data_IF_899081537824
#
_entry.id   IF_899081537824
#
_cell.length_a   1.000
_cell.length_b   1.000
_cell.length_c   1.000
_cell.angle_alpha   90.00
_cell.angle_beta   90.00
_cell.angle_gamma   90.00
#
_symmetry.space_group_name_H-M   'P 1'
#
loop_
_entity.id
_entity.type
_entity.pdbx_description
1 polymer ?
#
# COMPACT_ATOMS: atom_id res chain seq x y z
N UNK A 1 -2.12 24.95 -57.35
CA UNK A 1 -1.92 23.55 -57.24
C UNK A 1 -2.22 23.15 -56.03
N UNK A 2 -3.34 23.55 -55.66
CA UNK A 2 -3.91 22.72 -54.20
C UNK A 2 -3.67 20.88 -53.78
N UNK A 3 -2.66 21.02 -53.48
CA UNK A 3 -2.04 20.05 -53.14
C UNK A 3 -2.89 19.15 -52.34
N UNK A 4 -3.72 17.96 -52.73
CA UNK A 4 -4.36 17.29 -51.94
C UNK A 4 -3.93 16.79 -50.64
N UNK A 5 -4.17 16.79 -49.53
CA UNK A 5 -3.30 15.69 -48.05
C UNK A 5 -3.07 14.62 -48.75
N UNK A 6 -2.25 13.41 -48.71
CA UNK A 6 -2.19 11.77 -49.44
C UNK A 6 -3.13 10.99 -48.26
N UNK A 7 -3.73 10.11 -49.23
CA UNK A 7 -5.03 9.60 -48.30
C UNK A 7 -4.14 8.26 -46.99
N UNK A 8 -2.93 7.92 -46.95
CA UNK A 8 -2.09 7.42 -45.80
C UNK A 8 -2.53 8.31 -44.90
N UNK A 9 -1.51 9.69 -44.65
CA UNK A 9 -1.55 10.41 -43.94
C UNK A 9 -3.40 11.09 -42.83
N UNK A 10 -4.11 10.70 -43.84
CA UNK A 10 -5.47 10.76 -43.75
C UNK A 10 -5.92 9.91 -42.82
N UNK A 11 -6.27 8.48 -43.61
CA UNK A 11 -5.85 7.19 -42.51
C UNK A 11 -5.23 7.31 -41.21
N UNK A 12 -3.81 7.41 -41.03
CA UNK A 12 -3.59 7.22 -40.32
C UNK A 12 -3.69 8.54 -38.97
N UNK A 13 -4.13 9.61 -39.21
CA UNK A 13 -4.64 10.69 -38.53
C UNK A 13 -5.98 9.76 -38.24
N UNK A 14 -7.16 9.51 -38.58
CA UNK A 14 -8.49 8.64 -38.48
C UNK A 14 -8.09 7.62 -37.46
N UNK A 15 -7.07 6.54 -37.41
CA UNK A 15 -6.38 5.71 -36.78
C UNK A 15 -6.16 6.07 -35.80
N UNK A 16 -5.52 7.53 -35.46
CA UNK A 16 -5.10 8.27 -34.14
C UNK A 16 -6.19 8.70 -33.50
N UNK A 17 -7.20 9.27 -33.80
CA UNK A 17 -8.17 9.73 -33.35
C UNK A 17 -9.36 8.45 -32.57
N UNK A 18 -9.25 7.34 -33.12
CA UNK A 18 -10.20 6.33 -33.15
C UNK A 18 -9.31 5.67 -31.57
N UNK A 19 -7.93 5.54 -31.76
CA UNK A 19 -7.02 5.18 -30.20
C UNK A 19 -6.81 6.11 -29.33
N UNK A 20 -7.62 7.29 -29.78
CA UNK A 20 -7.62 8.46 -28.71
C UNK A 20 -8.82 7.97 -27.68
N UNK A 21 -9.65 7.82 -28.78
CA UNK A 21 -10.94 7.63 -27.68
C UNK A 21 -11.01 5.96 -27.14
N UNK A 22 -10.26 5.29 -27.47
CA UNK A 22 -9.95 4.10 -26.76
C UNK A 22 -9.23 4.49 -25.39
N UNK A 23 -8.48 5.36 -25.31
CA UNK A 23 -8.06 6.10 -24.30
C UNK A 23 -8.73 6.62 -23.10
N UNK A 24 -9.21 7.37 -23.80
CA UNK A 24 -10.32 8.95 -23.29
C UNK A 24 -11.19 7.21 -22.52
N UNK A 25 -11.83 6.80 -22.84
CA UNK A 25 -13.22 5.76 -22.52
C UNK A 25 -12.42 4.68 -21.16
N UNK A 26 -10.81 4.35 -21.41
CA UNK A 26 -10.13 3.45 -20.61
C UNK A 26 -10.09 4.17 -19.09
N UNK A 27 -9.76 5.49 -19.62
CA UNK A 27 -9.22 6.47 -18.36
C UNK A 27 -10.40 7.10 -17.62
N UNK A 28 -11.54 7.58 -18.31
CA UNK A 28 -12.97 7.69 -18.11
C UNK A 28 -13.22 7.15 -16.43
N UNK A 29 -13.52 6.04 -16.20
CA UNK A 29 -13.32 5.69 -15.03
C UNK A 29 -12.90 5.88 -14.09
N UNK A 30 -11.75 6.13 -14.01
CA UNK A 30 -10.53 6.73 -12.66
C UNK A 30 -10.62 7.98 -12.68
N UNK A 31 -10.98 9.01 -13.54
CA UNK A 31 -11.02 10.37 -13.70
C UNK A 31 -12.63 10.82 -12.92
N UNK A 32 -13.12 9.81 -13.23
CA UNK A 32 -14.65 10.29 -12.94
C UNK A 32 -14.90 9.97 -11.35
N UNK A 33 -14.21 9.17 -10.85
CA UNK A 33 -14.15 8.92 -9.54
C UNK A 33 -13.88 9.78 -8.51
N UNK A 34 -14.69 10.13 -7.54
CA UNK A 34 -14.44 11.29 -6.70
C UNK A 34 -13.38 11.31 -5.63
N UNK A 35 -12.90 11.96 -5.44
CA UNK A 35 -11.65 12.23 -4.60
C UNK A 35 -11.90 11.65 -3.45
N UNK A 36 -13.37 11.72 -2.53
CA UNK A 36 -13.60 10.95 -1.59
C UNK A 36 -13.36 9.57 -1.30
N UNK A 37 -14.00 8.92 -2.68
CA UNK A 37 -13.95 7.52 -3.02
C UNK A 37 -12.36 7.02 -3.04
N UNK A 38 -11.66 7.95 -3.79
CA UNK A 38 -9.86 7.64 -3.87
C UNK A 38 -9.18 7.64 -2.24
N UNK A 39 -10.17 8.88 -0.70
CA UNK A 39 -9.28 9.00 0.21
C UNK A 39 -9.78 8.16 1.07
N UNK A 40 -11.11 7.27 0.87
CA UNK A 40 -11.00 6.02 1.33
C UNK A 40 -10.38 4.42 1.05
N UNK A 41 -10.22 4.60 -0.03
CA UNK A 41 -8.99 3.52 -0.89
C UNK A 41 -7.88 3.06 0.10
N UNK A 42 -7.67 1.94 0.31
CA UNK A 42 -6.29 1.37 1.27
C UNK A 42 -5.57 1.87 0.49
N UNK A 43 -4.23 1.75 1.21
CA UNK A 43 -2.81 2.63 1.02
C UNK A 43 -2.28 2.21 -0.56
N UNK A 44 -1.86 1.16 -0.24
CA UNK A 44 -1.82 0.12 -1.67
C UNK A 44 -2.13 0.77 -2.73
N UNK A 45 -3.80 0.40 -2.71
CA UNK A 45 -4.44 0.65 -4.14
C UNK A 45 -4.02 2.02 -4.44
N UNK A 46 -4.64 2.76 -3.43
CA UNK A 46 -4.24 4.79 -3.76
C UNK A 46 -2.95 4.72 -4.51
N UNK A 47 -1.65 3.99 -4.12
CA UNK A 47 -0.44 3.81 -4.55
C UNK A 47 -0.28 3.34 -6.09
N UNK A 48 -1.09 2.41 -6.64
CA UNK A 48 -1.42 1.72 -7.99
C UNK A 48 -2.10 3.08 -9.15
N UNK A 49 -3.13 3.55 -8.35
CA UNK A 49 -3.58 4.76 -8.98
C UNK A 49 -2.79 5.60 -9.71
N UNK A 50 -1.86 6.17 -8.67
CA UNK A 50 -0.63 7.13 -8.34
C UNK A 50 -0.10 6.80 -9.86
N UNK A 51 0.53 5.85 -9.41
CA UNK A 51 1.30 4.70 -10.39
C UNK A 51 1.01 5.16 -11.95
N UNK A 52 -0.13 4.56 -11.94
CA UNK A 52 -0.91 4.58 -12.96
C UNK A 52 -1.02 5.56 -14.09
N UNK A 53 -1.51 6.74 -12.91
CA UNK A 53 -2.22 8.14 -13.43
C UNK A 53 -0.42 9.05 -14.25
N UNK A 54 0.52 8.59 -13.33
CA UNK A 54 1.61 9.22 -13.42
C UNK A 54 2.29 8.37 -14.58
N UNK A 55 2.32 7.49 -15.17
CA UNK A 55 2.76 6.84 -16.18
C UNK A 55 2.23 6.78 -17.56
N UNK A 56 0.31 7.32 -17.29
CA UNK A 56 -0.41 8.19 -18.61
C UNK A 56 -0.36 9.07 -19.03
N UNK A 57 -0.07 10.15 -17.82
CA UNK A 57 0.66 11.86 -18.18
C UNK A 57 1.80 11.37 -18.54
N UNK A 58 2.52 10.90 -18.33
CA UNK A 58 4.19 11.16 -19.17
C UNK A 58 4.01 9.86 -20.57
N UNK A 59 3.44 9.35 -21.24
CA UNK A 59 3.11 8.80 -22.20
C UNK A 59 2.32 9.32 -22.65
N UNK A 60 0.99 10.86 -22.67
CA UNK A 60 0.16 11.52 -23.26
C UNK A 60 0.99 12.27 -23.69
N UNK A 61 1.84 13.04 -22.48
CA UNK A 61 3.18 13.99 -23.06
C UNK A 61 4.38 13.58 -23.87
N UNK A 62 4.58 12.29 -23.94
CA UNK A 62 5.20 12.08 -25.02
C UNK A 62 4.31 12.25 -26.62
N UNK A 63 2.77 11.34 -26.75
CA UNK A 63 2.41 11.83 -27.72
C UNK A 63 2.23 13.31 -28.28
N UNK A 64 2.04 14.17 -27.69
CA UNK A 64 2.01 15.43 -27.71
C UNK A 64 3.12 15.99 -28.09
N UNK A 65 4.21 15.97 -27.58
CA UNK A 65 5.95 15.98 -28.88
C UNK A 65 5.76 15.85 -29.75
N UNK A 66 5.71 13.89 -29.80
CA UNK A 66 5.45 13.50 -31.25
C UNK A 66 4.63 14.40 -32.07
N UNK A 67 3.28 14.47 -31.68
CA UNK A 67 2.40 16.00 -32.91
C UNK A 67 2.72 17.12 -32.81
N UNK A 68 3.93 17.68 -31.97
CA UNK A 68 4.41 18.81 -32.67
C UNK A 68 5.85 18.60 -33.40
N UNK A 69 6.01 17.94 -33.84
CA UNK A 69 6.99 17.53 -34.26
C UNK A 69 8.56 17.26 -33.81
N UNK A 70 8.23 17.09 -32.09
CA UNK A 70 9.19 17.42 -31.49
C UNK A 70 9.93 15.82 -31.07
N UNK A 71 11.20 15.84 -31.44
CA UNK A 71 11.42 14.20 -30.87
C UNK A 71 11.69 14.33 -29.32
N UNK A 72 10.73 13.24 -28.60
CA UNK A 72 10.64 13.15 -27.18
C UNK A 72 11.65 12.48 -26.24
N UNK A 73 12.64 11.71 -27.58
CA UNK A 73 14.08 10.99 -26.28
C UNK A 73 14.80 12.44 -26.09
N UNK A 74 15.14 13.33 -26.84
CA UNK A 74 15.48 14.95 -26.38
C UNK A 74 14.85 15.28 -25.62
N UNK A 75 13.78 15.39 -25.02
CA UNK A 75 13.41 16.20 -23.79
C UNK A 75 14.01 15.26 -22.53
N UNK A 76 15.32 15.97 -22.01
CA UNK A 76 15.42 15.27 -20.87
C UNK A 76 14.89 14.76 -19.33
N UNK A 77 14.16 15.74 -19.56
CA UNK A 77 12.96 16.39 -18.24
C UNK A 77 11.79 14.98 -18.41
N UNK A 78 10.88 14.94 -19.64
CA UNK A 78 10.79 13.57 -19.73
C UNK A 78 10.69 12.27 -19.37
N UNK A 79 12.47 12.09 -20.05
CA UNK A 79 13.53 10.82 -19.74
C UNK A 79 13.56 10.69 -18.23
N UNK A 80 13.78 12.24 -17.86
CA UNK A 80 14.29 11.88 -16.11
C UNK A 80 12.47 10.97 -15.49
N UNK A 81 11.27 11.92 -15.98
CA UNK A 81 10.16 11.93 -15.48
C UNK A 81 9.85 10.24 -15.69
N UNK A 82 9.82 9.36 -16.64
CA UNK A 82 9.84 8.17 -16.72
C UNK A 82 10.44 7.40 -16.26
N UNK A 83 11.73 7.56 -15.82
CA UNK A 83 12.95 6.48 -14.84
C UNK A 83 12.22 6.64 -13.65
N UNK A 84 12.12 7.80 -13.19
CA UNK A 84 10.93 8.52 -12.22
C UNK A 84 9.61 7.51 -11.74
N UNK A 85 9.11 7.11 -13.01
CA UNK A 85 7.83 6.35 -12.65
C UNK A 85 8.61 4.81 -12.97
N UNK A 86 9.44 4.56 -13.39
CA UNK A 86 9.57 2.93 -13.43
C UNK A 86 10.57 2.63 -11.86
N UNK A 87 11.05 3.95 -10.74
CA UNK A 87 11.79 3.78 -9.88
C UNK A 87 10.36 3.62 -8.66
N UNK A 88 8.78 3.99 -8.80
CA UNK A 88 7.88 3.68 -8.08
C UNK A 88 7.08 2.74 -8.31
N UNK A 89 7.20 2.43 -9.38
CA UNK A 89 6.78 1.14 -9.84
C UNK A 89 7.26 0.02 -9.40
N UNK A 90 8.82 0.17 -9.07
CA UNK A 90 9.58 -1.09 -8.46
C UNK A 90 9.48 -0.99 -7.22
N UNK A 91 9.34 -0.02 -6.50
CA UNK A 91 9.49 0.38 -4.81
C UNK A 91 8.22 -0.24 -4.25
N UNK A 92 7.11 0.01 -5.49
CA UNK A 92 5.33 -0.61 -5.13
C UNK A 92 5.16 -2.52 -5.02
N UNK A 93 6.19 -2.42 -6.24
CA UNK A 93 6.46 -4.08 -6.18
C UNK A 93 7.07 -4.70 -5.22
N UNK A 94 7.91 -4.07 -4.68
CA UNK A 94 8.65 -4.60 -3.51
C UNK A 94 8.12 -4.46 -2.11
N UNK A 95 7.02 -3.54 -2.26
CA UNK A 95 5.93 -3.27 -1.05
C UNK A 95 5.13 -4.47 -1.00
N UNK A 96 4.58 -4.87 -2.72
CA UNK A 96 3.67 -5.77 -2.54
C UNK A 96 3.96 -7.10 -2.47
N UNK A 97 5.27 -7.43 -2.84
CA UNK A 97 6.19 -8.83 -2.89
C UNK A 97 6.56 -8.89 -1.05
N UNK A 98 6.73 -8.11 -0.45
CA UNK A 98 7.09 -8.31 1.03
C UNK A 98 6.10 -8.44 1.80
N UNK A 99 4.86 -8.44 1.65
CA UNK A 99 3.77 -9.62 2.04
C UNK A 99 3.67 -10.88 2.01
N UNK A 100 3.94 -11.23 0.94
CA UNK A 100 4.28 -12.67 0.84
C UNK A 100 5.97 -12.90 1.06
N UNK A 101 6.75 -12.60 1.13
CA UNK A 101 7.99 -12.83 1.61
C UNK A 101 8.22 -13.86 3.25
N UNK A 102 9.04 -14.82 2.97
CA UNK A 102 9.53 -15.20 4.14
C UNK A 102 9.67 -14.28 5.06
N UNK A 103 8.97 -15.06 6.50
CA UNK A 103 9.15 -14.71 7.73
C UNK A 103 10.54 -15.50 8.54
N UNK A 104 11.23 -14.89 9.14
CA UNK A 104 12.26 -15.15 10.18
C UNK A 104 11.73 -16.19 11.35
N UNK A 105 11.90 -17.17 11.75
CA UNK A 105 11.19 -17.73 12.52
C UNK A 105 12.29 -16.76 13.83
N UNK A 106 11.54 -16.11 14.27
CA UNK A 106 12.31 -15.28 15.95
C UNK A 106 12.86 -16.42 16.85
N UNK A 107 11.74 -17.67 17.48
CA UNK A 107 12.20 -18.22 18.34
C UNK A 107 13.25 -18.89 17.83
N UNK A 108 13.33 -19.58 17.01
CA UNK A 108 14.31 -20.24 16.15
C UNK A 108 15.68 -19.48 16.43
N UNK A 109 15.92 -17.91 15.66
CA UNK A 109 16.56 -17.54 15.41
C UNK A 109 17.36 -16.82 17.32
N UNK A 110 16.33 -16.47 18.45
CA UNK A 110 17.12 -16.87 19.48
C UNK A 110 17.54 -17.59 20.01
N UNK A 111 17.44 -18.97 20.00
CA UNK A 111 17.97 -20.23 20.49
C UNK A 111 19.05 -20.33 19.60
N UNK A 112 19.07 -19.99 18.76
CA UNK A 112 20.79 -20.11 17.95
C UNK A 112 22.15 -19.12 18.68
N UNK A 113 21.02 -18.08 18.99
CA UNK A 113 22.07 -16.79 19.55
C UNK A 113 22.37 -17.55 21.09
N UNK A 114 21.46 -17.66 21.50
CA UNK A 114 21.60 -18.18 23.11
C UNK A 114 22.70 -19.53 23.14
N UNK A 115 22.43 -20.19 22.66
CA UNK A 115 23.36 -21.72 22.01
C UNK A 115 24.65 -21.37 21.66
N UNK A 116 24.90 -20.51 20.75
CA UNK A 116 25.80 -19.65 20.21
C UNK A 116 26.85 -19.03 21.22
N UNK A 117 26.13 -18.31 22.67
CA UNK A 117 27.12 -17.78 23.41
C UNK A 117 26.85 -18.38 24.46
N UNK A 118 26.64 -19.84 24.46
CA UNK A 118 26.68 -20.87 25.82
C UNK A 118 28.11 -21.19 25.84
N UNK A 119 28.48 -20.63 27.00
CA UNK A 119 30.26 -21.04 27.26
C UNK A 119 30.28 -22.32 28.30
N UNK A 120 30.55 -22.75 27.81
CA UNK A 120 30.79 -23.90 29.37
C UNK A 120 31.47 -23.62 30.45
N UNK A 121 31.14 -23.65 31.61
CA UNK A 121 31.83 -23.20 33.04
C UNK A 121 33.44 -23.43 32.63
N UNK A 122 34.10 -22.96 32.81
CA UNK A 122 35.51 -23.39 32.97
C UNK A 122 35.77 -24.43 33.93
N UNK A 123 36.07 -25.71 33.76
CA UNK A 123 35.91 -26.84 34.64
C UNK A 123 37.59 -26.75 35.32
N UNK A 124 37.68 -25.62 36.48
CA UNK A 124 39.06 -25.71 36.72
C UNK A 124 39.38 -26.78 37.47
N UNK A 125 40.65 -28.16 37.30
CA UNK A 125 41.19 -29.16 37.59
C UNK A 125 40.97 -29.08 39.05
N UNK A 126 40.02 -28.83 39.74
CA UNK A 126 40.31 -29.38 41.13
C UNK A 126 38.31 -29.42 41.99
N UNK A 127 37.94 -29.88 40.97
CA UNK A 127 36.32 -30.45 41.90
C UNK A 127 35.78 -31.98 41.12
N UNK A 128 36.61 -32.73 41.62
CA UNK A 128 35.82 -34.37 41.60
C UNK A 128 35.92 -34.46 42.90
N UNK A 129 34.10 -34.01 42.67
CA UNK A 129 33.33 -34.58 43.96
C UNK A 129 31.40 -34.35 43.81
N UNK A 130 30.85 -35.30 43.95
CA UNK A 130 29.54 -35.26 43.89
C UNK A 130 28.31 -34.19 42.87
N UNK A 131 27.63 -35.41 41.99
CA UNK A 131 26.62 -35.62 41.38
C UNK A 131 26.06 -34.94 42.99
N UNK A 132 24.85 -34.21 42.14
CA UNK A 132 23.39 -34.10 43.36
C UNK A 132 22.19 -33.40 41.91
N UNK A 133 21.22 -34.46 42.03
CA UNK A 133 20.07 -34.27 40.27
C UNK A 133 19.18 -32.83 41.13
N UNK A 134 19.16 -31.96 40.74
CA UNK A 134 17.68 -31.24 41.07
C UNK A 134 16.65 -30.86 39.84
N UNK A 135 15.90 -31.53 40.29
CA UNK A 135 14.83 -31.54 40.15
C UNK A 135 14.62 -29.79 39.10
N UNK A 136 13.44 -30.14 37.96
CA UNK A 136 12.77 -28.98 37.20
C UNK A 136 11.47 -28.53 37.51
N UNK A 137 11.59 -27.74 38.69
CA UNK A 137 9.77 -27.44 39.13
C UNK A 137 9.94 -26.65 38.35
N UNK A 138 8.32 -26.90 37.66
CA UNK A 138 7.60 -26.24 36.30
C UNK A 138 6.86 -25.41 37.43
N UNK A 139 7.05 -23.59 37.33
CA UNK A 139 6.19 -23.00 37.96
C UNK A 139 6.06 -21.87 36.44
N UNK A 140 4.34 -22.47 35.86
CA UNK A 140 3.68 -21.82 35.03
C UNK A 140 3.49 -20.21 35.47
N UNK A 141 3.93 -19.09 34.83
CA UNK A 141 3.49 -17.93 35.47
C UNK A 141 2.79 -17.43 33.92
N UNK A 142 1.29 -17.18 34.15
CA UNK A 142 0.31 -16.59 32.96
C UNK A 142 1.00 -14.84 33.21
N UNK A 143 0.44 -14.15 32.20
CA UNK A 143 0.90 -12.95 32.34
C UNK A 143 -0.55 -12.63 32.63
N UNK A 144 -0.13 -11.83 34.48
CA UNK A 144 -0.95 -10.82 34.55
C UNK A 144 -0.95 -9.25 33.83
N UNK A 145 -1.93 -9.35 32.89
CA UNK A 145 -2.09 -7.79 32.42
C UNK A 145 -3.28 -7.16 33.57
N UNK A 146 -2.47 -6.29 33.76
CA UNK A 146 -2.93 -4.74 34.58
C UNK A 146 -2.34 -3.58 34.70
N UNK A 147 -2.98 -2.74 33.46
CA UNK A 147 -2.33 -1.16 32.98
C UNK A 147 -2.20 -0.52 34.13
N UNK A 148 -1.52 0.46 34.10
CA UNK A 148 -1.64 1.31 34.31
C UNK A 148 -0.39 2.53 34.05
N UNK A 149 -0.48 3.79 32.80
CA UNK A 149 -1.87 4.40 33.09
C UNK A 149 -2.26 5.36 33.97
N UNK A 150 -1.76 6.54 33.93
CA UNK A 150 -2.02 7.68 34.94
C UNK A 150 -1.73 8.91 33.70
N UNK A 151 -2.60 9.74 33.46
CA UNK A 151 -3.05 10.55 34.28
C UNK A 151 -4.70 11.09 33.58
N UNK A 152 -5.55 10.87 34.13
CA UNK A 152 -6.67 12.14 34.09
C UNK A 152 -8.16 12.17 35.27
N UNK A 153 -8.07 13.21 35.74
CA UNK A 153 -8.91 12.96 37.15
C UNK A 153 -9.96 14.13 36.33
N UNK A 154 -10.98 13.62 36.66
CA UNK A 154 -12.21 14.86 36.62
C UNK A 154 -12.97 15.66 37.67
N UNK A 155 -13.40 17.19 37.02
CA UNK A 155 -14.16 17.40 38.26
C UNK A 155 -15.53 18.25 37.53
N UNK A 156 -16.56 17.38 37.69
CA UNK A 156 -17.85 17.61 38.27
C UNK A 156 -18.32 19.59 37.40
N UNK A 157 -19.70 19.43 37.13
CA UNK A 157 -20.79 20.55 37.13
C UNK A 157 -21.36 20.52 35.54
N UNK A 158 -22.28 21.10 34.95
CA UNK A 158 -24.03 20.09 35.60
C UNK A 158 -24.80 20.66 34.66
N UNK A 159 -26.12 19.90 33.84
CA UNK A 159 -27.17 20.18 33.44
C UNK A 159 -27.03 21.24 32.12
N UNK A 160 -27.78 20.92 30.96
CA UNK A 160 -29.56 21.09 31.05
C UNK A 160 -29.93 20.74 29.69
N UNK A 161 -31.05 20.13 29.80
CA UNK A 161 -32.22 19.67 28.37
C UNK A 161 -31.75 20.33 27.31
N UNK A 162 -31.79 19.72 25.86
CA UNK A 162 -33.56 19.82 25.75
C UNK A 162 -33.98 18.74 24.65
N UNK A 163 -35.11 18.08 24.51
CA UNK A 163 -35.35 17.33 23.31
C UNK A 163 -35.62 17.65 22.37
N UNK A 164 -35.80 17.10 20.92
CA UNK A 164 -36.81 16.64 20.24
C UNK A 164 -36.48 14.86 19.56
N UNK A 165 -37.98 14.52 19.44
CA UNK A 165 -38.76 12.83 18.31
C UNK A 165 -38.91 13.31 17.98
N UNK A 166 -38.59 11.95 16.37
CA UNK A 166 -39.99 11.44 16.06
C UNK A 166 -39.29 10.66 15.08
N UNK A 167 -39.37 9.01 15.33
CA UNK A 167 -40.63 8.15 15.90
C UNK A 167 -40.30 7.19 14.18
N UNK A 168 -41.04 5.81 13.91
CA UNK A 168 -40.67 5.28 13.43
C UNK A 168 -41.65 4.67 12.56
N UNK A 169 -41.06 3.77 11.39
CA UNK A 169 -42.21 2.59 10.52
C UNK A 169 -42.45 2.96 9.45
N UNK A 170 -42.20 2.20 8.08
CA UNK A 170 -43.30 1.17 7.47
C UNK A 170 -42.17 -0.06 6.88
N UNK A 171 -42.46 -1.32 7.35
CA UNK A 171 -41.67 -2.19 6.24
C UNK A 171 -42.57 -2.60 5.27
N UNK A 172 -42.27 -3.79 5.00
CA UNK A 172 -42.39 -4.50 3.53
C UNK A 172 -42.81 -3.68 2.17
N UNK A 173 -42.62 -4.30 0.89
CA UNK A 173 -43.16 -5.81 0.26
C UNK A 173 -42.34 -6.28 -0.38
N UNK A 174 -41.81 -7.72 -0.45
CA UNK A 174 -41.58 -8.93 -1.53
C UNK A 174 -41.88 -8.55 -3.02
N UNK A 175 -42.13 -8.36 -4.17
CA UNK A 175 -42.56 -9.19 -5.21
C UNK A 175 -40.95 -9.46 -5.93
N UNK A 176 -41.40 -10.66 -5.95
CA UNK A 176 -40.53 -11.81 -7.34
C UNK A 176 -41.63 -12.18 -8.20
N UNK A 177 -41.46 -11.59 -9.25
CA UNK A 177 -41.51 -12.54 -10.47
C UNK A 177 -41.32 -11.69 -11.80
#
# INVERSE_FOLDING_TARGET
MSQSIPAEVVDQLRRFNETLAVVEDALQSSLNTPFEAYTQMRLLDRARVDVMSLFAINSLYWILLCTRGKNPKENESLTNELARTKQCMERLKQIEERASAPRLNRRAASSFVRNALWELPQRTPADTTRGEEEECNEETVAPEAAGRSSQISPHKRSADESKQSSECDVDAKKMRL
#
